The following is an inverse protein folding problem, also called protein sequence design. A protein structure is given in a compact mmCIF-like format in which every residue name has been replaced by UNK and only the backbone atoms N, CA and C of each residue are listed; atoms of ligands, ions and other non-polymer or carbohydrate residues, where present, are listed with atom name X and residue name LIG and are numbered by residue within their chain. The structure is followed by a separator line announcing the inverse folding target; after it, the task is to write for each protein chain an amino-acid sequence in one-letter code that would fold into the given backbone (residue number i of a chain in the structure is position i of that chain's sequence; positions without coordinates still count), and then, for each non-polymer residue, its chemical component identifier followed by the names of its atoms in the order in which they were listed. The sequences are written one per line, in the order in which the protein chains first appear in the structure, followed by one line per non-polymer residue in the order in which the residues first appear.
data_IF_699337881321
#
_entry.id   IF_699337881321
#
_cell.length_a   1.000
_cell.length_b   1.000
_cell.length_c   1.000
_cell.angle_alpha   90.00
_cell.angle_beta   90.00
_cell.angle_gamma   90.00
#
_symmetry.space_group_name_H-M   'P 1'
#
loop_
_entity.id
_entity.type
_entity.pdbx_description
1 polymer ?
#
# COMPACT_ATOMS: atom_id res chain seq x y z
N UNK A 1 12.55 5.82 20.33
CA UNK A 1 12.32 4.38 18.68
C UNK A 1 14.33 3.99 18.45
N UNK A 2 15.26 4.78 18.86
CA UNK A 2 16.55 4.12 18.87
C UNK A 2 17.17 3.09 19.18
N UNK A 3 16.58 2.53 20.21
CA UNK A 3 17.05 1.29 21.04
C UNK A 3 16.49 0.11 20.46
N UNK A 4 15.79 0.18 19.77
CA UNK A 4 14.74 -1.10 18.97
C UNK A 4 15.55 -1.40 17.12
N UNK A 5 16.90 -0.44 16.88
CA UNK A 5 17.46 -0.14 15.63
C UNK A 5 18.34 -0.82 15.81
N UNK A 6 19.24 -0.96 17.21
CA UNK A 6 20.77 -1.04 17.17
C UNK A 6 20.53 -2.45 18.10
N UNK A 7 20.10 -3.77 17.35
CA UNK A 7 20.76 -5.15 18.27
C UNK A 7 22.44 -5.43 17.99
N UNK A 8 22.67 -4.89 17.46
CA UNK A 8 24.36 -4.75 17.01
C UNK A 8 24.98 -3.64 16.72
N UNK A 9 25.83 -3.10 17.50
CA UNK A 9 26.73 -1.61 17.34
C UNK A 9 27.33 -1.56 15.79
N UNK A 10 26.76 -0.82 14.71
CA UNK A 10 27.39 -0.64 14.44
C UNK A 10 26.43 -1.20 12.27
N UNK A 11 25.02 -1.79 12.30
CA UNK A 11 24.28 -2.16 11.78
C UNK A 11 22.74 -1.84 11.84
N UNK A 12 22.41 -1.19 10.78
CA UNK A 12 21.13 -0.79 10.97
C UNK A 12 20.05 -1.57 9.98
N UNK A 13 19.00 -2.02 10.83
CA UNK A 13 18.55 -3.45 10.15
C UNK A 13 17.25 -2.49 9.55
N UNK A 14 17.40 -1.73 8.08
CA UNK A 14 16.21 -0.81 7.94
C UNK A 14 14.92 -1.75 7.21
N UNK A 15 15.39 -3.36 6.61
CA UNK A 15 14.05 -3.90 6.01
C UNK A 15 14.39 -5.61 6.39
N UNK A 16 13.18 -5.85 6.88
CA UNK A 16 12.63 -7.02 6.84
C UNK A 16 13.16 -8.13 6.74
N UNK A 17 13.37 -7.95 5.32
CA UNK A 17 14.73 -9.49 5.19
C UNK A 17 16.07 -9.26 5.59
N UNK A 18 16.24 -8.21 6.36
CA UNK A 18 17.62 -8.12 6.85
C UNK A 18 17.96 -8.48 8.78
N UNK A 19 16.72 -7.88 9.28
CA UNK A 19 16.25 -8.52 10.44
C UNK A 19 15.67 -10.23 10.21
N UNK A 20 15.04 -10.79 8.81
CA UNK A 20 15.31 -12.44 8.90
C UNK A 20 16.27 -12.91 8.78
N UNK A 21 17.46 -12.20 7.72
CA UNK A 21 18.60 -12.97 7.75
C UNK A 21 19.53 -13.16 8.78
N UNK A 22 19.56 -11.82 10.16
CA UNK A 22 20.01 -12.21 10.83
C UNK A 22 19.47 -12.77 11.91
N UNK A 23 17.88 -12.92 12.45
CA UNK A 23 17.49 -14.02 13.21
C UNK A 23 17.18 -15.74 12.74
N UNK A 24 17.63 -15.92 11.10
CA UNK A 24 17.36 -17.00 11.07
C UNK A 24 18.62 -17.14 9.71
N UNK A 25 19.36 -16.73 9.56
CA UNK A 25 20.83 -16.82 8.85
C UNK A 25 20.41 -16.01 7.15
N UNK A 26 20.96 -16.03 6.74
CA UNK A 26 20.90 -15.04 5.82
C UNK A 26 20.19 -16.11 4.32
N UNK A 27 19.78 -17.28 4.28
CA UNK A 27 19.28 -18.21 3.14
C UNK A 27 17.63 -18.55 3.71
N UNK A 28 17.83 -19.06 5.10
CA UNK A 28 16.42 -19.20 5.56
C UNK A 28 15.69 -17.56 6.12
N UNK A 29 16.06 -16.63 6.02
CA UNK A 29 15.41 -15.44 6.67
C UNK A 29 14.69 -15.19 5.20
N UNK A 30 15.55 -15.00 4.45
CA UNK A 30 14.94 -14.62 3.13
C UNK A 30 13.83 -15.29 2.45
N UNK A 31 13.93 -16.25 2.56
CA UNK A 31 12.76 -17.52 2.12
C UNK A 31 11.27 -17.54 3.21
N UNK A 32 11.99 -17.55 4.97
CA UNK A 32 10.34 -17.01 5.10
C UNK A 32 9.46 -15.09 4.71
N UNK A 33 10.45 -14.39 5.65
CA UNK A 33 10.15 -13.56 4.99
C UNK A 33 9.66 -12.92 4.04
N UNK A 34 10.40 -13.15 2.31
CA UNK A 34 9.93 -12.10 1.28
C UNK A 34 8.58 -12.68 1.25
N UNK A 35 8.43 -14.36 0.85
CA UNK A 35 6.85 -14.51 0.70
C UNK A 35 5.96 -14.36 1.44
N UNK A 36 5.86 -14.02 2.69
CA UNK A 36 5.26 -13.83 3.48
C UNK A 36 4.96 -12.20 3.11
N UNK A 37 5.99 -11.20 3.13
CA UNK A 37 5.72 -9.99 2.40
C UNK A 37 5.03 -9.73 1.29
N UNK A 38 5.57 -10.23 0.10
CA UNK A 38 4.77 -10.57 -0.95
C UNK A 38 3.34 -10.76 -0.87
N UNK A 39 2.68 -11.80 -0.34
CA UNK A 39 1.49 -12.64 0.07
C UNK A 39 0.90 -11.20 0.45
N UNK A 40 1.50 -10.52 1.78
CA UNK A 40 0.25 -9.51 2.18
C UNK A 40 0.63 -8.26 1.42
N UNK A 41 1.79 -7.99 1.05
CA UNK A 41 1.46 -6.83 -0.14
C UNK A 41 0.39 -6.89 -1.20
N UNK A 42 0.36 -8.41 -2.30
CA UNK A 42 -0.52 -8.20 -2.84
C UNK A 42 -1.56 -8.48 -2.20
N UNK A 43 -2.23 -8.97 -1.38
CA UNK A 43 -3.22 -9.32 -0.67
C UNK A 43 -3.99 -7.62 -0.23
N UNK A 44 -3.51 -6.86 0.44
CA UNK A 44 -3.44 -5.22 1.00
C UNK A 44 -3.65 -4.74 -0.61
N UNK A 45 -3.04 -4.31 -1.26
CA UNK A 45 -3.66 -3.94 -2.70
C UNK A 45 -4.49 -4.43 -3.77
N UNK A 46 -5.07 -5.88 -3.74
CA UNK A 46 -6.19 -6.21 -4.09
C UNK A 46 -7.10 -5.72 -3.53
N UNK A 47 -7.66 -5.30 -1.87
CA UNK A 47 -8.38 -5.58 -1.19
C UNK A 47 -8.46 -3.79 -1.14
N UNK A 48 -7.46 -2.94 -1.06
CA UNK A 48 -7.58 -1.53 -1.57
C UNK A 48 -8.14 -1.02 -2.61
N UNK A 49 -8.00 -1.78 -4.03
CA UNK A 49 -8.51 -1.84 -4.72
C UNK A 49 -9.84 -1.89 -5.44
N UNK A 50 -10.73 -3.40 -4.87
CA UNK A 50 -11.81 -3.30 -4.30
C UNK A 50 -12.55 -2.56 -3.38
N UNK A 51 -12.08 -2.14 -2.37
CA UNK A 51 -12.52 -1.06 -1.33
C UNK A 51 -12.72 0.34 -2.11
N UNK A 52 -12.01 0.80 -2.58
CA UNK A 52 -11.95 2.00 -3.55
C UNK A 52 -12.74 1.80 -4.52
N UNK A 53 -12.77 1.25 -5.33
CA UNK A 53 -13.58 1.28 -6.44
C UNK A 53 -15.40 0.99 -6.16
N UNK A 54 -15.97 0.28 -4.63
CA UNK A 54 -16.54 0.58 -4.05
C UNK A 54 -16.90 1.85 -3.22
N UNK A 55 -16.28 2.57 -2.76
CA UNK A 55 -16.06 3.91 -2.07
C UNK A 55 -16.94 4.81 -3.58
N UNK A 56 -16.02 4.49 -4.75
CA UNK A 56 -16.30 5.30 -5.53
C UNK A 56 -17.56 5.43 -6.67
N UNK A 57 -17.88 3.55 -6.36
CA UNK A 57 -19.16 3.65 -6.82
C UNK A 57 -20.29 4.49 -5.92
N UNK A 58 -19.88 4.35 -4.54
CA UNK A 58 -21.79 4.38 -3.59
C UNK A 58 -21.13 5.97 -3.39
N UNK A 59 -20.29 6.66 -4.01
CA UNK A 59 -20.10 8.07 -3.98
C UNK A 59 -21.20 8.86 -5.33
N UNK A 60 -20.46 7.97 -6.60
CA UNK A 60 -21.15 8.09 -7.69
C UNK A 60 -23.18 7.78 -7.52
N UNK A 61 -23.71 6.79 -6.85
CA UNK A 61 -24.93 6.49 -6.52
C UNK A 61 -25.67 7.43 -5.56
N UNK A 62 -24.77 8.31 -4.91
CA UNK A 62 -25.12 9.44 -3.90
C UNK A 62 -25.53 10.61 -4.79
N UNK A 63 -24.49 10.79 -5.39
CA UNK A 63 -24.58 12.07 -6.26
C UNK A 63 -25.55 12.40 -7.68
N UNK A 64 -25.50 10.79 -8.16
CA UNK A 64 -26.65 10.51 -9.18
C UNK A 64 -28.16 9.34 -8.59
N UNK A 65 -29.07 9.46 -7.98
CA UNK A 65 -30.08 8.53 -7.26
C UNK A 65 -30.23 7.86 -8.68
N UNK A 66 -30.84 8.43 -9.79
CA UNK A 66 -31.51 7.94 -10.94
C UNK A 66 -30.52 7.13 -12.11
N UNK A 67 -29.20 7.29 -11.83
CA UNK A 67 -28.06 6.78 -12.86
C UNK A 67 -28.21 4.78 -13.10
N UNK A 68 -27.60 4.76 -14.58
CA UNK A 68 -27.91 3.66 -15.11
C UNK A 68 -26.89 2.83 -13.85
N UNK A 69 -26.97 1.46 -13.17
CA UNK A 69 -26.33 0.74 -12.75
C UNK A 69 -24.99 0.40 -13.32
N UNK A 70 -23.98 0.82 -13.37
CA UNK A 70 -22.35 0.90 -13.70
C UNK A 70 -21.66 -0.30 -12.95
N UNK A 71 -21.43 -1.26 -13.58
CA UNK A 71 -20.73 -2.42 -12.89
C UNK A 71 -19.63 -2.09 -11.97
N UNK A 72 -19.43 -2.73 -10.83
CA UNK A 72 -18.39 -2.13 -9.94
C UNK A 72 -16.86 -2.60 -10.40
N UNK A 73 -16.51 -3.52 -11.64
CA UNK A 73 -15.79 -3.35 -12.48
C UNK A 73 -14.70 -2.10 -12.85
N UNK A 74 -15.82 -1.38 -13.89
CA UNK A 74 -15.76 0.02 -14.27
C UNK A 74 -14.52 0.91 -13.52
N UNK A 75 -15.42 1.29 -11.68
CA UNK A 75 -14.67 1.74 -10.84
C UNK A 75 -13.53 1.62 -10.00
N UNK A 76 -13.55 0.15 -10.20
CA UNK A 76 -12.27 -0.48 -10.02
C UNK A 76 -10.92 0.04 -10.84
N UNK A 77 -11.41 -0.30 -12.51
CA UNK A 77 -10.69 -0.02 -13.57
C UNK A 77 -9.93 1.73 -13.36
N UNK A 78 -10.82 2.32 -13.05
CA UNK A 78 -10.99 3.84 -13.21
C UNK A 78 -9.64 4.27 -11.59
N UNK A 79 -10.18 3.47 -10.83
CA UNK A 79 -9.31 3.44 -9.27
C UNK A 79 -7.87 3.20 -9.40
N UNK A 80 -7.58 1.73 -10.34
CA UNK A 80 -6.10 1.04 -10.65
C UNK A 80 -5.53 2.08 -11.71
N UNK A 81 -6.38 3.12 -12.54
CA UNK A 81 -5.77 3.77 -13.49
C UNK A 81 -4.64 4.68 -12.97
N UNK A 82 -5.49 5.67 -12.11
CA UNK A 82 -4.88 6.38 -11.16
C UNK A 82 -3.59 5.93 -10.25
N UNK A 83 -4.14 4.38 -9.53
CA UNK A 83 -2.65 3.70 -8.93
C UNK A 83 -1.43 3.83 -9.91
N UNK A 84 -1.92 3.29 -11.24
CA UNK A 84 -0.85 3.10 -12.45
C UNK A 84 0.12 3.84 -12.30
N UNK A 85 -0.66 4.94 -12.97
CA UNK A 85 -0.24 6.21 -13.21
C UNK A 85 0.96 6.78 -12.18
N UNK A 86 0.59 6.66 -10.89
CA UNK A 86 1.13 6.95 -10.11
C UNK A 86 2.39 5.58 -9.31
N UNK A 87 2.53 4.97 -10.10
CA UNK A 87 3.32 3.89 -9.61
C UNK A 87 4.79 4.11 -10.84
N UNK A 88 3.88 5.11 -12.27
CA UNK A 88 5.07 5.29 -12.80
C UNK A 88 5.82 6.46 -12.43
N UNK A 89 5.53 7.10 -11.64
CA UNK A 89 5.91 8.71 -11.46
C UNK A 89 7.03 8.08 -10.33
N UNK A 90 8.52 8.15 -10.62
CA UNK A 90 9.41 7.59 -10.43
C UNK A 90 10.01 8.70 -8.79
N UNK A 91 9.09 9.59 -8.22
CA UNK A 91 9.60 10.46 -7.53
C UNK A 91 8.90 10.50 -6.24
N UNK A 92 9.35 10.32 -4.82
CA UNK A 92 8.95 10.36 -3.42
C UNK A 92 8.16 11.92 -3.48
N UNK A 93 9.00 12.77 -4.20
CA UNK A 93 7.96 14.02 -3.91
C UNK A 93 6.72 14.29 -5.15
N UNK A 94 6.24 13.33 -5.28
CA UNK A 94 4.81 13.26 -6.25
C UNK A 94 4.28 12.65 -5.31
N UNK A 95 4.44 12.02 -4.24
CA UNK A 95 3.42 10.67 -3.45
C UNK A 95 3.36 11.98 -1.97
N UNK A 96 4.24 12.69 -1.61
CA UNK A 96 4.46 14.40 -0.83
C UNK A 96 2.77 14.35 -0.16
N UNK A 97 2.35 14.81 -1.98
CA UNK A 97 0.90 15.37 -2.26
C UNK A 97 -0.31 14.56 -1.11
N UNK A 98 -0.10 12.97 -1.87
CA UNK A 98 -1.04 12.05 -1.31
C UNK A 98 -1.22 11.70 0.50
N UNK A 99 0.42 11.77 0.83
CA UNK A 99 0.35 11.87 2.26
C UNK A 99 0.29 13.35 2.96
N UNK A 100 0.17 14.05 2.22
CA UNK A 100 -0.70 15.79 2.67
C UNK A 100 -1.65 15.00 2.79
N UNK A 101 -2.73 14.79 1.80
CA UNK A 101 -4.28 14.49 1.93
C UNK A 101 -4.31 13.40 2.66
N UNK A 102 -3.53 12.61 2.87
CA UNK A 102 -4.10 11.21 4.06
C UNK A 102 -4.02 12.13 5.64
N UNK A 103 -2.84 13.24 5.94
CA UNK A 103 -2.19 13.77 6.58
C UNK A 103 -3.55 14.74 7.46
N UNK A 104 -4.44 15.54 6.29
CA UNK A 104 -5.35 16.12 6.81
C UNK A 104 -6.63 15.24 6.96
N UNK A 105 -6.95 14.28 6.20
CA UNK A 105 -7.85 13.12 7.00
C UNK A 105 -7.56 12.56 7.68
N UNK A 106 -6.75 12.44 8.15
CA UNK A 106 -6.34 12.06 10.25
C UNK A 106 -6.35 12.95 10.83
N UNK A 107 -6.06 14.59 10.49
CA UNK A 107 -6.63 15.48 10.81
C UNK A 107 -8.24 15.40 11.45
N UNK A 108 -8.57 14.77 12.19
CA UNK A 108 -9.67 14.86 13.32
C UNK A 108 -9.77 14.37 14.44
#
# INVERSE_FOLDING_TARGET
MVEMHEMVPGKRFDRYHELGQHAFGEKLGLWIVVPQQLIVEVGVDIVYMVTGGKSLKKFHDLVRPDGKKIKLTYFIMIFSSVHFVLSHLPNFNSISGVSLAAAVMSLR
#
